data_IF_346603688928
#
_entry.id   IF_346603688928
#
_cell.length_a   1.000
_cell.length_b   1.000
_cell.length_c   1.000
_cell.angle_alpha   90.00
_cell.angle_beta   90.00
_cell.angle_gamma   90.00
#
_symmetry.space_group_name_H-M   'P 1'
#
loop_
_entity.id
_entity.type
_entity.pdbx_description
1 polymer ?
#
# COMPACT_ATOMS: atom_id res chain seq x y z
N UNK A 1 -3.30 -54.20 -26.31
CA UNK A 1 -4.06 -53.58 -24.96
C UNK A 1 -4.18 -52.21 -25.41
N UNK A 2 -5.16 -51.67 -25.98
CA UNK A 2 -6.01 -50.90 -26.70
C UNK A 2 -6.37 -49.54 -25.84
N UNK A 3 -5.30 -48.85 -25.25
CA UNK A 3 -5.64 -47.12 -24.78
C UNK A 3 -6.63 -46.29 -25.23
N UNK A 4 -7.91 -46.31 -24.67
CA UNK A 4 -8.88 -45.58 -25.38
C UNK A 4 -8.75 -44.13 -25.10
N UNK A 5 -9.56 -43.43 -25.62
CA UNK A 5 -8.98 -41.69 -25.93
C UNK A 5 -9.51 -41.43 -24.78
N UNK A 6 -9.11 -40.23 -24.05
CA UNK A 6 -9.14 -39.38 -22.82
C UNK A 6 -10.43 -39.09 -22.72
N UNK A 7 -11.46 -39.72 -21.50
CA UNK A 7 -12.61 -38.98 -21.43
C UNK A 7 -12.58 -37.41 -21.70
N UNK A 8 -12.54 -36.49 -22.63
CA UNK A 8 -12.70 -34.85 -22.34
C UNK A 8 -13.90 -34.82 -21.74
N UNK A 9 -14.06 -34.17 -20.01
CA UNK A 9 -15.26 -34.24 -19.63
C UNK A 9 -15.79 -32.27 -20.55
N UNK A 10 -16.87 -33.07 -21.12
CA UNK A 10 -17.67 -32.22 -21.63
C UNK A 10 -18.29 -30.94 -20.89
N UNK A 11 -18.23 -30.54 -19.38
CA UNK A 11 -18.38 -29.76 -18.92
C UNK A 11 -17.11 -29.07 -18.22
N UNK A 12 -16.02 -29.61 -18.92
CA UNK A 12 -14.80 -28.85 -18.72
C UNK A 12 -14.91 -27.24 -19.06
N UNK A 13 -15.54 -26.76 -20.45
CA UNK A 13 -15.56 -25.70 -20.98
C UNK A 13 -16.51 -24.51 -20.36
N UNK A 14 -17.39 -25.34 -19.29
CA UNK A 14 -18.29 -24.14 -19.60
C UNK A 14 -17.91 -24.33 -17.41
N UNK A 15 -17.00 -23.66 -17.35
CA UNK A 15 -16.41 -22.59 -16.19
C UNK A 15 -17.02 -20.94 -16.59
N UNK A 16 -18.64 -20.74 -16.14
CA UNK A 16 -19.07 -19.94 -16.19
C UNK A 16 -18.01 -19.23 -15.09
N UNK A 17 -17.51 -17.65 -16.01
CA UNK A 17 -16.91 -17.25 -15.07
C UNK A 17 -17.78 -16.21 -14.27
N UNK A 18 -18.08 -16.13 -13.34
CA UNK A 18 -19.34 -15.53 -12.55
C UNK A 18 -18.86 -14.47 -12.54
N UNK A 19 -19.05 -13.07 -13.01
CA UNK A 19 -19.10 -11.91 -12.93
C UNK A 19 -18.73 -11.13 -11.46
N UNK A 20 -17.80 -10.42 -11.25
CA UNK A 20 -18.03 -9.55 -9.76
C UNK A 20 -17.80 -8.15 -9.97
N UNK A 21 -19.17 -7.84 -9.65
CA UNK A 21 -20.10 -6.98 -9.50
C UNK A 21 -19.71 -6.32 -8.30
N UNK A 22 -18.81 -4.94 -8.88
CA UNK A 22 -18.77 -3.55 -7.61
C UNK A 22 -19.75 -2.77 -8.34
N UNK A 23 -20.46 -2.21 -7.06
CA UNK A 23 -20.92 -0.95 -7.46
C UNK A 23 -20.54 0.06 -6.22
N UNK A 24 -20.04 1.52 -7.44
CA UNK A 24 -19.64 2.35 -6.72
C UNK A 24 -20.75 3.50 -6.73
N UNK A 25 -20.78 4.33 -5.55
CA UNK A 25 -21.20 5.28 -4.96
C UNK A 25 -21.16 6.24 -4.61
N UNK A 26 -21.14 7.32 -4.87
CA UNK A 26 -20.61 8.80 -4.47
C UNK A 26 -21.76 10.08 -4.51
N UNK A 27 -21.43 11.10 -3.90
CA UNK A 27 -22.09 12.15 -3.62
C UNK A 27 -22.69 13.07 -5.09
N UNK A 28 -22.42 13.03 -5.87
CA UNK A 28 -22.63 13.69 -7.69
C UNK A 28 -22.81 12.49 -8.08
N UNK A 29 -23.78 12.91 -9.40
CA UNK A 29 -23.86 11.93 -10.66
C UNK A 29 -22.55 12.13 -11.63
N UNK A 30 -21.43 12.93 -11.54
CA UNK A 30 -20.02 12.46 -12.39
C UNK A 30 -19.37 12.28 -10.59
N UNK A 31 -18.58 11.23 -11.41
CA UNK A 31 -17.63 10.35 -10.36
C UNK A 31 -16.16 10.39 -10.84
N UNK A 32 -15.11 10.44 -9.82
CA UNK A 32 -13.70 10.54 -10.47
C UNK A 32 -13.65 8.72 -11.53
N UNK A 33 -13.44 9.31 -12.91
CA UNK A 33 -13.07 8.21 -13.19
C UNK A 33 -12.00 7.55 -13.50
N UNK A 34 -11.23 7.93 -12.74
CA UNK A 34 -9.56 7.32 -12.56
C UNK A 34 -10.56 5.97 -11.57
N UNK A 35 -11.23 6.66 -10.62
CA UNK A 35 -11.24 5.40 -9.47
C UNK A 35 -12.51 4.15 -9.98
N UNK A 36 -13.02 4.74 -10.71
CA UNK A 36 -14.14 3.58 -11.78
C UNK A 36 -12.90 2.68 -12.53
N UNK A 37 -11.77 3.38 -13.12
CA UNK A 37 -11.41 2.85 -14.03
C UNK A 37 -10.27 1.94 -13.14
N UNK A 38 -9.39 2.01 -11.81
CA UNK A 38 -8.83 1.18 -11.06
C UNK A 38 -9.80 0.26 -10.94
N UNK A 39 -10.84 0.12 -10.07
CA UNK A 39 -11.44 -1.10 -10.05
C UNK A 39 -11.97 -1.91 -11.28
N UNK A 40 -12.28 -1.39 -11.97
CA UNK A 40 -12.61 -2.34 -13.66
C UNK A 40 -11.40 -2.95 -14.35
N UNK A 41 -9.73 -2.37 -13.61
CA UNK A 41 -8.56 -2.89 -14.32
C UNK A 41 -8.75 -3.91 -13.21
N UNK A 42 -8.75 -4.00 -11.50
CA UNK A 42 -9.01 -4.90 -11.29
C UNK A 42 -10.12 -6.29 -11.92
N UNK A 43 -10.37 -6.00 -12.50
CA UNK A 43 -11.31 -7.69 -13.31
C UNK A 43 -12.97 -7.31 -12.53
N UNK A 44 -13.49 -6.06 -12.38
CA UNK A 44 -14.38 -5.67 -11.79
C UNK A 44 -15.00 -5.45 -13.24
N UNK A 45 -16.61 -5.58 -12.56
CA UNK A 45 -17.55 -5.42 -13.39
C UNK A 45 -18.07 -3.88 -13.04
N UNK A 46 -17.71 -2.68 -13.23
CA UNK A 46 -18.24 -1.85 -12.49
C UNK A 46 -19.52 -0.69 -13.03
N UNK A 47 -20.50 -0.54 -12.34
CA UNK A 47 -21.89 0.18 -12.15
C UNK A 47 -21.34 1.35 -11.41
N UNK A 48 -21.59 2.79 -11.54
CA UNK A 48 -21.65 3.88 -10.74
C UNK A 48 -22.81 4.14 -10.77
N UNK A 49 -23.57 4.10 -9.19
CA UNK A 49 -24.87 5.41 -8.90
C UNK A 49 -24.26 6.54 -8.11
N UNK A 50 -25.07 7.49 -8.65
CA UNK A 50 -25.17 9.27 -8.19
C UNK A 50 -26.16 8.97 -6.65
N UNK A 51 -25.68 9.72 -5.72
CA UNK A 51 -26.77 9.26 -4.38
C UNK A 51 -27.71 10.67 -4.94
N UNK A 52 -27.73 11.42 -6.16
CA UNK A 52 -28.59 12.39 -5.89
C UNK A 52 -29.69 12.95 -4.85
N UNK A 53 -30.90 13.10 -4.78
CA UNK A 53 -31.56 13.69 -3.74
C UNK A 53 -31.67 12.54 -2.19
N UNK A 54 -30.76 11.61 -2.58
CA UNK A 54 -30.70 11.04 -1.25
C UNK A 54 -32.12 9.90 -0.84
N UNK A 55 -31.85 9.73 0.59
CA UNK A 55 -33.15 9.34 1.06
C UNK A 55 -33.29 7.54 0.93
N UNK A 56 -34.91 7.44 1.03
CA UNK A 56 -35.69 6.34 0.70
C UNK A 56 -35.18 5.89 -0.86
N UNK A 57 -35.62 7.05 -1.80
CA UNK A 57 -35.63 6.47 -3.34
C UNK A 57 -34.16 6.08 -3.83
N UNK A 58 -32.98 6.60 -3.27
CA UNK A 58 -31.69 6.20 -3.38
C UNK A 58 -31.14 4.63 -3.17
N UNK A 59 -32.12 4.03 -1.82
CA UNK A 59 -31.57 3.11 -1.30
C UNK A 59 -32.56 2.15 -2.28
N UNK A 60 -33.53 2.27 -2.72
CA UNK A 60 -34.12 1.72 -3.65
C UNK A 60 -33.79 1.42 -5.11
N UNK A 61 -33.13 2.37 -5.39
CA UNK A 61 -32.45 2.22 -6.92
C UNK A 61 -31.08 1.31 -6.51
N UNK A 62 -30.13 1.40 -5.41
CA UNK A 62 -29.35 0.15 -5.07
C UNK A 62 -30.07 -1.11 -4.95
N UNK A 63 -31.54 -1.24 -4.24
CA UNK A 63 -31.95 -2.24 -4.00
C UNK A 63 -32.45 -2.91 -5.68
N UNK A 64 -32.96 -2.17 -6.36
CA UNK A 64 -33.05 -2.63 -7.88
C UNK A 64 -31.58 -3.03 -8.69
N UNK A 65 -30.85 -3.22 -8.45
CA UNK A 65 -29.38 -3.07 -9.02
C UNK A 65 -29.61 -4.93 -9.15
N UNK A 66 -29.90 -5.25 -7.71
CA UNK A 66 -29.83 -7.08 -7.18
C UNK A 66 -30.85 -7.28 -8.62
N UNK A 67 -31.50 -6.59 -8.87
CA UNK A 67 -32.93 -7.21 -9.93
C UNK A 67 -32.20 -7.22 -11.30
N UNK A 68 -31.37 -6.80 -11.82
CA UNK A 68 -30.85 -6.27 -12.72
C UNK A 68 -29.23 -6.82 -13.23
N UNK A 69 -28.73 -8.36 -12.30
CA UNK A 69 -27.92 -9.16 -12.05
C UNK A 69 -28.24 -10.28 -12.01
N UNK A 70 -27.93 -10.95 -13.36
CA UNK A 70 -27.97 -12.56 -13.41
C UNK A 70 -27.75 -13.20 -12.05
N UNK A 71 -28.75 -14.40 -12.39
CA UNK A 71 -29.14 -15.24 -10.94
C UNK A 71 -28.21 -15.84 -10.50
N UNK A 72 -27.92 -15.96 -9.44
CA UNK A 72 -26.71 -16.08 -9.00
C UNK A 72 -25.35 -15.66 -8.84
N UNK A 73 -25.36 -14.44 -9.32
CA UNK A 73 -24.28 -13.82 -9.40
C UNK A 73 -24.38 -12.66 -8.29
N UNK A 74 -23.23 -12.24 -7.83
CA UNK A 74 -23.35 -11.38 -6.17
C UNK A 74 -22.15 -9.99 -6.52
N UNK A 75 -22.37 -9.09 -5.70
CA UNK A 75 -21.66 -7.76 -5.48
C UNK A 75 -21.41 -7.05 -4.39
N UNK A 76 -20.76 -6.33 -4.53
CA UNK A 76 -19.96 -5.45 -3.52
C UNK A 76 -20.50 -3.95 -4.01
N UNK A 77 -20.24 -3.03 -2.86
CA UNK A 77 -20.98 -1.93 -2.54
C UNK A 77 -19.46 -0.92 -2.56
N UNK A 78 -19.03 0.22 -3.29
CA UNK A 78 -18.23 0.74 -2.50
C UNK A 78 -18.83 2.47 -2.49
N UNK A 79 -18.69 2.91 -1.10
CA UNK A 79 -19.78 4.15 -1.06
C UNK A 79 -18.67 5.55 -0.71
N UNK A 80 -18.87 6.96 -1.28
CA UNK A 80 -17.63 7.79 -0.79
C UNK A 80 -18.88 8.49 0.05
N UNK A 81 -18.47 9.45 0.97
CA UNK A 81 -19.69 10.62 1.61
C UNK A 81 -20.79 9.83 1.99
N UNK A 82 -21.69 10.85 1.83
CA UNK A 82 -23.04 10.90 2.16
C UNK A 82 -23.41 9.69 1.75
N UNK A 83 -23.58 8.60 0.66
CA UNK A 83 -24.30 7.48 0.52
C UNK A 83 -24.27 6.21 1.20
N UNK A 84 -22.73 5.65 1.89
CA UNK A 84 -22.79 5.34 2.79
C UNK A 84 -23.24 5.31 4.21
N UNK A 85 -23.25 5.96 4.30
CA UNK A 85 -24.57 6.33 5.55
C UNK A 85 -26.05 5.43 5.98
N UNK A 86 -26.93 5.51 4.73
CA UNK A 86 -28.38 5.00 4.69
C UNK A 86 -27.46 3.56 4.35
N UNK A 87 -26.81 3.38 3.31
CA UNK A 87 -26.71 1.86 2.92
C UNK A 87 -26.12 1.54 3.94
N UNK A 88 -25.58 1.48 5.20
CA UNK A 88 -24.50 1.07 6.56
C UNK A 88 -26.16 0.90 7.13
N UNK A 89 -27.36 1.69 7.09
CA UNK A 89 -28.11 1.42 7.97
C UNK A 89 -29.18 0.46 7.29
N UNK A 90 -28.88 0.26 5.87
CA UNK A 90 -29.81 -0.74 5.30
C UNK A 90 -29.28 -1.93 4.50
N UNK A 91 -27.93 -2.39 5.33
CA UNK A 91 -27.40 -3.55 4.68
C UNK A 91 -28.17 -4.77 4.64
N UNK A 92 -29.06 -5.32 5.53
CA UNK A 92 -30.12 -6.35 5.61
C UNK A 92 -31.27 -6.02 4.68
N UNK A 93 -31.36 -5.68 3.64
CA UNK A 93 -32.12 -5.08 2.77
C UNK A 93 -31.43 -5.36 1.36
N UNK A 94 -30.24 -5.53 1.27
CA UNK A 94 -29.23 -5.47 0.24
C UNK A 94 -29.21 -7.04 -0.12
N UNK A 95 -30.03 -7.99 -0.90
CA UNK A 95 -29.81 -8.98 -0.97
C UNK A 95 -29.21 -9.20 -2.37
N UNK A 96 -28.00 -10.44 -1.82
CA UNK A 96 -26.81 -11.34 -2.90
C UNK A 96 -25.38 -10.20 -2.35
N UNK A 97 -25.59 -8.85 -1.53
CA UNK A 97 -24.20 -8.04 -1.61
C UNK A 97 -23.46 -8.98 -0.24
N UNK A 98 -22.30 -9.25 -1.20
CA UNK A 98 -20.85 -9.60 -0.32
C UNK A 98 -20.07 -8.95 0.79
N UNK A 99 -19.68 -7.47 0.13
CA UNK A 99 -18.63 -6.61 0.72
C UNK A 99 -19.35 -5.47 0.58
N UNK A 100 -19.29 -4.60 1.75
CA UNK A 100 -19.59 -2.73 1.71
C UNK A 100 -18.03 -2.08 1.76
N UNK A 101 -17.57 -1.43 1.50
CA UNK A 101 -16.85 -0.32 2.02
C UNK A 101 -17.26 1.11 1.84
N UNK A 102 -17.20 1.67 2.91
CA UNK A 102 -17.73 2.89 3.41
C UNK A 102 -15.99 3.60 3.71
N UNK A 103 -16.01 4.63 2.89
CA UNK A 103 -15.21 5.71 3.11
C UNK A 103 -16.02 6.96 3.41
N UNK A 104 -14.99 7.31 4.77
CA UNK A 104 -15.52 8.72 5.36
C UNK A 104 -16.96 8.98 5.35
N UNK A 105 -17.68 7.66 5.78
CA UNK A 105 -19.12 7.84 6.13
C UNK A 105 -19.17 9.03 7.20
N UNK A 106 -20.66 10.34 6.79
CA UNK A 106 -20.45 11.22 8.02
C UNK A 106 -21.35 11.06 8.90
N UNK A 107 -22.02 9.70 8.92
CA UNK A 107 -22.98 9.34 9.98
C UNK A 107 -22.67 7.54 9.86
N UNK A 108 -22.40 6.96 11.12
CA UNK A 108 -22.37 5.42 11.21
C UNK A 108 -23.62 5.16 12.52
N UNK A 109 -24.35 4.02 11.87
CA UNK A 109 -25.46 3.73 13.23
C UNK A 109 -24.67 3.05 14.15
N UNK A 110 -25.42 3.20 15.12
CA UNK A 110 -25.03 2.33 16.32
C UNK A 110 -25.05 0.87 16.38
N UNK A 111 -23.83 0.40 16.45
CA UNK A 111 -24.01 -1.23 16.41
C UNK A 111 -25.26 -2.16 17.43
N UNK A 112 -25.17 -0.75 18.92
CA UNK A 112 -26.18 -1.30 19.60
C UNK A 112 -27.73 -1.54 19.09
N UNK A 113 -27.68 -1.28 18.15
CA UNK A 113 -29.36 -1.12 17.54
C UNK A 113 -29.50 -1.19 16.23
N UNK A 114 -28.56 -1.60 15.27
CA UNK A 114 -27.99 -2.14 13.94
C UNK A 114 -27.37 -3.15 14.13
N UNK A 115 -27.35 -4.92 13.76
CA UNK A 115 -26.95 -5.58 13.57
C UNK A 115 -26.41 -5.85 12.08
N UNK A 116 -25.12 -5.90 11.46
CA UNK A 116 -24.80 -6.07 10.46
C UNK A 116 -25.26 -7.73 9.96
N UNK A 117 -24.99 -8.00 9.15
CA UNK A 117 -25.18 -9.22 8.32
C UNK A 117 -24.37 -9.93 8.19
N UNK A 118 -24.21 -11.06 8.75
CA UNK A 118 -22.73 -11.97 9.05
C UNK A 118 -22.43 -12.50 7.90
N UNK A 119 -23.54 -12.34 6.58
CA UNK A 119 -22.88 -13.00 5.07
C UNK A 119 -22.13 -11.78 4.27
N UNK A 120 -22.30 -10.43 5.27
CA UNK A 120 -21.96 -8.69 4.20
C UNK A 120 -20.32 -8.71 5.31
N UNK A 121 -18.46 -8.37 4.24
CA UNK A 121 -17.80 -8.07 5.28
C UNK A 121 -17.86 -6.47 4.56
N UNK A 122 -17.69 -5.90 5.82
CA UNK A 122 -17.47 -4.36 5.85
C UNK A 122 -16.13 -3.59 6.24
N UNK A 123 -15.95 -2.93 5.52
CA UNK A 123 -14.42 -1.65 6.09
C UNK A 123 -15.16 -0.36 6.07
N UNK A 124 -14.77 0.39 6.83
CA UNK A 124 -14.75 1.83 6.97
C UNK A 124 -13.58 2.13 6.88
N UNK A 125 -13.75 3.68 6.04
CA UNK A 125 -12.04 4.60 6.04
C UNK A 125 -12.13 5.62 6.69
N UNK A 126 -11.96 6.19 7.97
CA UNK A 126 -12.24 7.27 8.27
C UNK A 126 -11.43 8.10 8.82
N UNK A 127 -11.09 9.51 8.34
CA UNK A 127 -10.30 10.31 8.62
C UNK A 127 -10.43 10.98 10.22
N UNK A 128 -8.72 10.68 10.59
CA UNK A 128 -8.65 11.52 12.23
C UNK A 128 -9.00 12.54 11.92
N UNK A 129 -9.16 12.86 13.35
CA UNK A 129 -9.77 14.43 13.74
C UNK A 129 -11.03 14.80 13.09
N UNK A 130 -11.72 13.80 12.27
CA UNK A 130 -12.88 14.54 11.39
C UNK A 130 -14.11 13.80 12.76
N UNK A 131 -15.07 14.47 12.61
CA UNK A 131 -16.41 14.42 13.44
C UNK A 131 -17.29 13.93 12.91
N UNK A 132 -17.96 12.52 13.61
CA UNK A 132 -18.79 11.48 12.94
C UNK A 132 -20.06 11.41 13.81
N UNK A 133 -21.02 11.29 13.31
CA UNK A 133 -22.49 11.15 13.58
C UNK A 133 -22.91 9.98 13.51
N UNK A 134 -23.06 9.25 15.26
CA UNK A 134 -23.56 8.07 15.54
C UNK A 134 -24.70 7.75 16.27
N UNK A 135 -25.88 7.45 15.30
CA UNK A 135 -26.98 7.10 15.37
C UNK A 135 -27.21 6.39 16.53
N UNK A 136 -28.40 6.42 17.34
CA UNK A 136 -28.75 5.39 18.55
C UNK A 136 -29.56 4.65 18.34
N UNK A 137 -30.28 4.80 16.66
CA UNK A 137 -31.41 4.44 16.31
C UNK A 137 -31.71 3.97 14.98
N UNK A 138 -31.76 3.37 14.23
CA UNK A 138 -31.27 3.20 12.67
C UNK A 138 -32.84 4.33 12.34
N UNK A 139 -33.02 4.50 11.36
CA UNK A 139 -33.80 5.99 10.53
C UNK A 139 -35.18 4.67 10.23
N UNK A 140 -35.81 4.39 10.41
CA UNK A 140 -37.10 4.24 10.49
C UNK A 140 -37.47 5.01 8.93
N UNK A 141 -37.33 4.21 7.43
CA UNK A 141 -37.73 5.02 6.63
C UNK A 141 -39.07 5.42 6.10
N UNK A 142 -39.21 6.56 6.52
CA UNK A 142 -40.88 7.39 6.07
C UNK A 142 -41.50 7.60 7.38
N UNK A 143 -41.38 8.05 8.56
CA UNK A 143 -41.88 8.14 9.57
C UNK A 143 -40.80 9.31 10.14
N UNK A 144 -41.72 10.53 9.73
CA UNK A 144 -41.37 11.78 10.25
C UNK A 144 -42.15 11.73 11.67
N UNK A 145 -41.01 11.96 12.80
CA UNK A 145 -41.55 12.40 14.21
C UNK A 145 -40.47 11.68 15.47
N UNK A 146 -39.54 10.88 14.67
CA UNK A 146 -38.57 10.09 15.97
C UNK A 146 -37.41 11.77 16.22
N UNK A 147 -37.26 12.39 17.00
CA UNK A 147 -35.95 12.30 17.00
C UNK A 147 -34.98 11.82 17.46
N UNK A 148 -34.34 11.50 16.33
CA UNK A 148 -32.61 10.77 16.60
C UNK A 148 -31.83 11.51 17.54
N UNK A 149 -31.02 10.94 18.35
CA UNK A 149 -29.95 11.47 19.04
C UNK A 149 -29.45 11.24 18.27
N UNK A 150 -28.61 11.78 17.59
CA UNK A 150 -26.91 11.78 17.22
C UNK A 150 -25.81 12.30 18.11
N UNK A 151 -24.99 11.22 18.80
CA UNK A 151 -23.98 11.82 19.11
C UNK A 151 -23.22 12.06 18.46
N UNK A 152 -22.08 12.91 17.93
CA UNK A 152 -21.06 13.36 17.28
C UNK A 152 -20.24 12.74 18.24
N UNK A 153 -19.01 11.97 17.65
CA UNK A 153 -17.56 11.44 18.31
C UNK A 153 -16.75 11.70 17.57
N UNK A 154 -15.38 12.42 18.04
CA UNK A 154 -14.49 12.63 17.33
C UNK A 154 -14.10 11.25 16.90
N UNK A 155 -13.56 10.96 15.63
CA UNK A 155 -12.44 9.94 15.58
C UNK A 155 -10.89 10.40 15.77
N UNK A 156 -10.67 9.90 16.95
CA UNK A 156 -9.46 9.91 17.18
C UNK A 156 -8.00 8.89 16.63
N UNK A 157 -7.15 8.78 16.38
CA UNK A 157 -6.03 8.11 15.79
C UNK A 157 -5.41 7.37 16.81
N UNK A 158 -5.30 5.87 16.85
CA UNK A 158 -5.06 5.26 17.84
C UNK A 158 -3.35 5.14 17.91
N UNK A 159 -2.55 4.93 18.88
CA UNK A 159 -1.19 4.88 18.59
C UNK A 159 -0.51 3.60 18.12
N UNK A 160 -0.65 4.02 16.53
CA UNK A 160 -0.20 3.04 15.78
C UNK A 160 -0.57 3.19 14.29
N UNK A 161 0.13 2.56 13.12
CA UNK A 161 -0.63 2.43 11.48
C UNK A 161 -1.71 2.01 11.49
N UNK A 162 -2.77 2.83 11.83
CA UNK A 162 -4.18 1.89 11.87
C UNK A 162 -5.27 1.99 13.36
N UNK A 163 -5.57 3.08 13.69
CA UNK A 163 -6.50 2.93 15.10
C UNK A 163 -7.91 2.20 14.64
N UNK A 164 -7.82 1.28 15.90
CA UNK A 164 -9.14 0.45 15.64
C UNK A 164 -10.13 1.11 16.34
N UNK A 165 -11.14 2.02 15.77
CA UNK A 165 -12.30 2.66 16.66
C UNK A 165 -13.37 1.52 17.07
N UNK A 166 -13.40 1.20 18.58
CA UNK A 166 -14.18 0.64 19.21
C UNK A 166 -15.81 1.17 18.76
N UNK A 167 -16.69 0.86 17.72
CA UNK A 167 -17.86 1.49 17.22
C UNK A 167 -19.04 0.66 18.21
N UNK A 168 -18.58 0.26 19.49
CA UNK A 168 -19.49 -0.82 19.92
C UNK A 168 -19.02 -2.06 20.54
N UNK A 169 -19.60 -3.04 21.64
CA UNK A 169 -19.28 -4.53 21.89
C UNK A 169 -18.81 -5.32 20.82
N UNK A 170 -17.94 -5.97 20.80
CA UNK A 170 -17.88 -7.09 19.54
C UNK A 170 -18.91 -7.69 19.95
N UNK A 171 -20.01 -8.45 18.68
CA UNK A 171 -20.97 -8.95 18.50
C UNK A 171 -20.39 -10.21 18.08
N UNK A 172 -21.15 -11.09 18.45
CA UNK A 172 -20.57 -12.65 18.65
C UNK A 172 -20.15 -12.72 16.98
N UNK A 173 -19.85 -11.91 15.91
CA UNK A 173 -19.79 -11.90 14.73
C UNK A 173 -18.52 -10.98 14.53
N UNK A 174 -17.20 -10.56 15.08
CA UNK A 174 -16.82 -9.27 15.48
C UNK A 174 -15.79 -9.03 14.03
N UNK A 175 -15.56 -10.33 13.66
CA UNK A 175 -14.89 -10.87 12.62
C UNK A 175 -14.85 -9.89 11.56
N UNK A 176 -16.50 -9.59 10.77
CA UNK A 176 -16.43 -9.05 9.60
C UNK A 176 -16.41 -7.47 9.26
N UNK A 177 -16.41 -7.00 10.93
CA UNK A 177 -16.55 -5.66 10.69
C UNK A 177 -15.02 -4.85 10.95
N UNK A 178 -14.17 -4.30 9.56
CA UNK A 178 -13.01 -3.56 9.48
C UNK A 178 -13.57 -1.83 9.48
N UNK A 179 -12.70 -1.22 10.80
CA UNK A 179 -12.64 -0.09 10.24
C UNK A 179 -10.92 0.54 10.65
N UNK A 180 -10.40 1.45 9.37
CA UNK A 180 -9.35 1.59 9.38
C UNK A 180 -9.34 3.63 9.61
N UNK A 181 -8.26 4.47 10.42
CA UNK A 181 -7.89 5.85 10.68
C UNK A 181 -6.71 6.36 9.80
N UNK A 182 -7.50 7.40 9.17
CA UNK A 182 -5.89 7.90 8.56
C UNK A 182 -6.07 8.91 8.96
N UNK A 183 -4.64 9.32 9.01
CA UNK A 183 -3.95 10.36 9.81
C UNK A 183 -3.59 12.07 8.66
N UNK A 184 -3.96 12.91 9.15
CA UNK A 184 -3.52 13.82 8.22
C UNK A 184 -4.43 14.22 6.50
N UNK A 185 -5.10 13.39 6.46
CA UNK A 185 -6.14 13.52 5.31
C UNK A 185 -7.62 13.92 5.89
N UNK A 186 -8.28 14.33 4.95
CA UNK A 186 -10.04 15.14 5.39
C UNK A 186 -10.77 14.12 4.33
N UNK A 187 -12.29 13.89 4.62
CA UNK A 187 -13.58 13.20 3.79
C UNK A 187 -13.11 14.06 2.44
N UNK A 188 -13.31 13.04 1.62
CA UNK A 188 -12.55 13.38 0.01
C UNK A 188 -11.10 12.89 -0.45
N UNK A 189 -10.50 12.48 0.18
CA UNK A 189 -8.63 12.06 0.28
C UNK A 189 -9.07 10.65 -0.54
N UNK A 190 -9.89 10.50 -1.22
CA UNK A 190 -9.96 8.82 -2.08
C UNK A 190 -10.35 9.33 -3.48
N UNK A 191 -11.17 10.23 -3.54
CA UNK A 191 -11.52 10.87 -4.79
C UNK A 191 -10.86 11.79 -5.31
N UNK A 192 -9.87 10.95 -6.50
CA UNK A 192 -8.65 11.93 -7.17
C UNK A 192 -9.23 13.56 -8.06
N UNK A 193 -10.37 14.12 -7.82
CA UNK A 193 -10.69 14.90 -8.62
C UNK A 193 -11.55 16.34 -7.45
N UNK A 194 -11.03 15.95 -6.33
CA UNK A 194 -11.28 17.35 -5.29
C UNK A 194 -9.89 17.46 -4.58
N UNK A 195 -10.51 18.51 -4.07
CA UNK A 195 -8.89 19.58 -3.48
C UNK A 195 -8.41 18.85 -2.28
N UNK A 196 -9.47 17.78 -1.35
CA UNK A 196 -9.06 17.03 -0.54
C UNK A 196 -7.94 15.62 -0.87
N UNK A 197 -7.66 15.46 -2.08
CA UNK A 197 -7.33 13.85 -2.70
C UNK A 197 -5.90 13.96 -2.11
N UNK A 198 -5.41 12.74 -0.94
CA UNK A 198 -4.72 12.35 -0.44
C UNK A 198 -3.97 10.98 -1.34
N UNK A 199 -2.35 11.00 -2.51
CA UNK A 199 -2.16 10.07 -3.17
C UNK A 199 -2.02 8.49 -2.37
N UNK A 200 -1.26 8.73 -1.01
CA UNK A 200 -1.09 7.72 0.13
C UNK A 200 -1.97 7.18 0.83
N UNK A 201 -2.91 8.33 1.43
CA UNK A 201 -4.19 7.45 2.01
C UNK A 201 -5.42 6.52 1.09
N UNK A 202 -5.29 7.53 -0.17
CA UNK A 202 -6.16 6.60 -1.37
C UNK A 202 -5.56 5.23 -1.63
N UNK A 203 -4.31 5.23 -1.90
CA UNK A 203 -3.34 3.87 -2.52
C UNK A 203 -3.72 2.55 -0.80
N UNK A 204 -3.31 3.11 0.75
CA UNK A 204 -3.82 2.12 1.23
C UNK A 204 -5.17 1.83 1.49
N UNK A 205 -6.26 2.62 1.08
CA UNK A 205 -7.40 2.13 1.25
C UNK A 205 -7.51 1.70 0.66
N UNK A 206 -7.66 1.72 -0.89
CA UNK A 206 -7.77 0.84 -2.20
C UNK A 206 -7.75 -0.42 -1.77
N UNK A 207 -5.92 -0.38 -1.27
CA UNK A 207 -5.78 -1.91 -1.41
C UNK A 207 -6.24 -2.80 -0.33
N UNK A 208 -6.56 -2.04 1.31
CA UNK A 208 -7.29 -2.84 2.06
C UNK A 208 -8.99 -2.94 1.71
N UNK A 209 -9.71 -1.97 1.00
CA UNK A 209 -11.12 -2.24 0.19
C UNK A 209 -10.64 -3.55 -0.88
N UNK A 210 -9.84 -3.46 -1.62
CA UNK A 210 -10.00 -4.72 -2.98
C UNK A 210 -9.32 -6.06 -1.96
N UNK A 211 -8.51 -6.03 -0.99
CA UNK A 211 -8.28 -7.14 -0.62
C UNK A 211 -9.49 -8.08 -0.06
N UNK A 212 -10.34 -6.46 0.77
CA UNK A 212 -11.44 -7.22 2.00
C UNK A 212 -12.79 -8.12 0.41
N UNK A 213 -13.04 -7.12 -0.40
CA UNK A 213 -13.76 -7.74 -1.91
C UNK A 213 -13.56 -8.81 -2.08
N UNK A 214 -12.19 -8.66 -2.63
CA UNK A 214 -11.70 -10.22 -3.60
C UNK A 214 -11.77 -11.08 -2.44
N UNK A 215 -11.60 -11.06 -1.25
CA UNK A 215 -11.85 -12.31 -0.22
C UNK A 215 -13.41 -12.24 -0.58
N UNK A 216 -14.68 -11.68 -0.51
CA UNK A 216 -15.39 -11.64 -0.40
C UNK A 216 -16.06 -12.62 -1.64
N UNK A 217 -15.91 -12.43 -2.61
CA UNK A 217 -15.78 -13.24 -4.04
C UNK A 217 -15.22 -14.60 -3.72
N UNK A 218 -14.73 -14.93 -3.22
CA UNK A 218 -13.66 -15.81 -3.19
C UNK A 218 -12.69 -15.62 -4.34
N UNK A 219 -12.05 -14.47 -4.97
CA UNK A 219 -11.36 -14.65 -6.37
C UNK A 219 -9.79 -14.86 -5.83
N UNK A 220 -9.76 -15.81 -6.05
CA UNK A 220 -7.91 -16.23 -5.97
C UNK A 220 -6.48 -15.14 -6.06
N UNK A 221 -5.64 -14.95 -5.13
CA UNK A 221 -5.18 -14.47 -5.22
C UNK A 221 -4.12 -14.04 -6.63
N UNK A 222 -3.87 -12.38 -6.90
CA UNK A 222 -2.84 -12.02 -8.28
C UNK A 222 -1.98 -12.63 -7.61
N UNK A 223 -1.05 -13.51 -8.43
CA UNK A 223 0.37 -13.77 -8.48
C UNK A 223 1.17 -12.61 -9.10
N UNK A 224 1.44 -11.86 -7.98
CA UNK A 224 2.44 -10.23 -7.96
C UNK A 224 3.51 -10.92 -7.93
N UNK A 225 3.85 -11.86 -7.47
CA UNK A 225 5.12 -12.58 -7.54
C UNK A 225 5.94 -12.87 -8.84
N UNK A 226 4.99 -13.86 -9.89
CA UNK A 226 5.22 -13.61 -10.86
C UNK A 226 4.84 -12.54 -12.19
N UNK A 227 4.50 -11.73 -11.70
CA UNK A 227 3.90 -10.26 -12.56
C UNK A 227 5.33 -9.34 -12.26
N UNK A 228 6.14 -9.46 -11.52
CA UNK A 228 7.28 -8.76 -10.67
C UNK A 228 8.45 -9.25 -11.52
N UNK A 229 8.49 -10.50 -11.64
CA UNK A 229 9.34 -11.10 -12.03
C UNK A 229 9.51 -11.05 -13.43
N UNK A 230 8.22 -11.32 -14.37
CA UNK A 230 8.25 -11.46 -15.96
C UNK A 230 8.58 -9.84 -15.93
N UNK A 231 8.25 -8.51 -15.37
CA UNK A 231 8.59 -6.94 -15.52
C UNK A 231 9.80 -6.82 -15.60
N UNK A 232 10.88 -7.73 -14.56
CA UNK A 232 11.97 -7.50 -14.43
C UNK A 232 12.95 -8.18 -15.62
N UNK A 233 12.21 -9.02 -15.80
CA UNK A 233 12.89 -9.96 -17.37
C UNK A 233 12.69 -9.18 -18.59
N UNK A 234 11.39 -8.58 -18.44
CA UNK A 234 10.80 -7.62 -20.00
C UNK A 234 12.04 -6.55 -20.09
N UNK A 235 12.06 -6.01 -18.96
CA UNK A 235 12.92 -4.53 -19.18
C UNK A 235 14.80 -4.86 -19.26
N UNK A 236 14.76 -6.14 -18.50
CA UNK A 236 16.45 -6.75 -19.01
C UNK A 236 16.40 -6.54 -20.32
N UNK A 237 15.78 -7.70 -20.87
CA UNK A 237 15.57 -7.55 -22.27
C UNK A 237 15.48 -6.71 -23.73
N UNK A 238 13.90 -5.81 -23.43
CA UNK A 238 13.33 -4.75 -24.35
C UNK A 238 12.87 -3.99 -23.58
N UNK A 239 13.66 -2.99 -22.85
CA UNK A 239 12.80 -1.76 -22.22
C UNK A 239 11.70 -1.24 -22.62
N UNK A 240 12.09 -1.01 -24.30
CA UNK A 240 10.58 0.17 -24.62
C UNK A 240 9.58 -0.91 -24.66
N UNK A 241 9.86 -2.62 -25.58
CA UNK A 241 8.39 -3.17 -25.21
C UNK A 241 7.77 -3.37 -24.02
N UNK A 242 8.88 -3.64 -22.39
CA UNK A 242 8.56 -3.84 -21.63
C UNK A 242 7.34 -2.48 -20.72
N UNK A 243 7.85 -1.35 -20.99
CA UNK A 243 7.43 -0.21 -20.75
C UNK A 243 5.89 0.79 -21.33
N UNK A 244 5.84 0.21 -22.99
CA UNK A 244 5.13 0.86 -24.09
C UNK A 244 3.73 0.66 -23.52
N UNK A 245 3.37 -0.33 -22.43
CA UNK A 245 1.82 -0.13 -22.05
C UNK A 245 1.51 0.07 -20.76
N UNK A 246 2.43 0.78 -20.42
CA UNK A 246 2.62 1.46 -19.02
C UNK A 246 1.76 2.61 -18.52
N UNK A 247 0.76 2.74 -17.46
CA UNK A 247 0.32 4.04 -17.40
C UNK A 247 0.84 4.78 -17.44
N UNK A 248 0.13 6.31 -17.96
CA UNK A 248 1.35 7.40 -18.17
C UNK A 248 1.88 8.21 -16.87
N UNK A 249 1.05 7.90 -15.53
CA UNK A 249 1.57 8.39 -13.85
C UNK A 249 2.69 6.86 -13.38
N UNK A 250 3.29 5.85 -14.36
CA UNK A 250 3.90 4.82 -13.93
C UNK A 250 5.11 5.71 -13.74
N UNK A 251 5.87 5.07 -12.76
CA UNK A 251 7.20 5.73 -12.12
C UNK A 251 7.50 4.38 -11.17
N UNK A 252 9.21 5.44 -11.43
CA UNK A 252 10.33 4.44 -10.75
C UNK A 252 11.40 5.47 -9.81
N UNK A 253 11.50 5.55 -8.70
CA UNK A 253 11.95 6.77 -7.84
C UNK A 253 12.98 5.63 -6.84
N UNK A 254 14.14 6.02 -7.28
CA UNK A 254 15.25 5.69 -6.37
C UNK A 254 15.55 6.69 -5.00
N UNK A 255 15.23 6.83 -4.31
CA UNK A 255 14.71 7.59 -2.78
C UNK A 255 16.14 8.68 -2.94
N UNK A 256 17.43 7.70 -2.36
CA UNK A 256 18.25 8.54 -2.23
C UNK A 256 19.43 9.34 -2.78
N UNK A 257 19.24 9.41 -4.34
CA UNK A 257 19.43 10.31 -5.05
C UNK A 257 18.49 10.92 -5.80
N UNK A 258 16.87 10.24 -6.07
CA UNK A 258 16.36 11.60 -7.00
C UNK A 258 16.35 10.89 -8.51
N UNK A 259 16.89 10.08 -8.79
CA UNK A 259 17.00 9.15 -9.67
C UNK A 259 15.87 8.59 -10.28
N UNK A 260 15.71 7.92 -11.57
CA UNK A 260 14.78 7.18 -12.38
C UNK A 260 14.16 7.59 -13.55
N UNK A 261 12.55 7.25 -13.16
CA UNK A 261 11.89 7.37 -14.54
C UNK A 261 10.41 7.69 -14.22
N UNK A 262 9.88 8.85 -14.74
CA UNK A 262 8.31 8.97 -14.79
C UNK A 262 7.67 8.88 -16.56
N UNK A 263 6.19 8.15 -16.26
CA UNK A 263 5.42 7.82 -17.40
C UNK A 263 6.62 6.43 -18.53
N UNK A 264 6.23 6.23 -19.83
CA UNK A 264 6.71 4.80 -20.78
C UNK A 264 8.01 5.17 -21.31
N UNK A 265 8.12 6.43 -21.72
CA UNK A 265 9.49 7.14 -22.08
C UNK A 265 10.67 7.50 -21.19
N UNK A 266 10.21 7.80 -19.91
CA UNK A 266 11.05 8.10 -18.60
C UNK A 266 12.04 6.76 -18.43
N UNK A 267 11.13 5.66 -18.03
CA UNK A 267 11.12 4.08 -17.52
C UNK A 267 11.89 3.84 -18.53
N UNK A 268 11.54 4.08 -20.18
CA UNK A 268 12.20 3.16 -20.65
C UNK A 268 13.85 3.43 -21.23
N UNK A 269 14.14 4.93 -20.90
CA UNK A 269 15.25 5.24 -20.91
C UNK A 269 16.60 5.04 -19.59
N UNK A 270 15.71 5.14 -18.49
CA UNK A 270 16.35 4.81 -17.01
C UNK A 270 16.54 3.42 -17.25
N UNK A 271 15.52 2.27 -18.06
CA UNK A 271 15.88 0.82 -17.68
C UNK A 271 17.00 0.46 -19.41
N UNK A 272 17.17 1.38 -19.74
CA UNK A 272 18.30 1.34 -20.98
C UNK A 272 19.82 1.73 -19.88
N UNK A 273 19.44 2.47 -19.27
CA UNK A 273 20.94 3.21 -19.13
C UNK A 273 21.44 2.15 -17.77
N UNK A 274 20.06 1.50 -17.44
CA UNK A 274 20.62 0.63 -15.91
C UNK A 274 21.02 -1.08 -16.86
N UNK A 275 20.33 -1.51 -18.09
CA UNK A 275 20.38 -2.60 -18.20
C UNK A 275 21.28 -2.72 -19.76
N UNK A 276 21.79 -1.48 -20.13
CA UNK A 276 22.64 -1.38 -21.49
C UNK A 276 23.63 -1.46 -21.64
N UNK A 277 24.89 -1.55 -22.62
CA UNK A 277 26.00 -1.98 -22.90
C UNK A 277 27.27 -1.07 -21.79
N UNK A 278 26.85 0.20 -21.67
CA UNK A 278 27.46 1.01 -20.98
C UNK A 278 27.01 1.11 -19.16
N UNK A 279 26.16 -0.07 -19.02
CA UNK A 279 26.34 -0.16 -17.37
C UNK A 279 27.49 -1.09 -16.96
N UNK A 280 27.23 -0.46 -15.62
CA UNK A 280 28.44 -1.61 -14.62
C UNK A 280 27.25 -2.65 -14.21
N UNK A 281 28.35 -3.87 -14.21
CA UNK A 281 27.85 -5.01 -14.17
C UNK A 281 27.44 -5.37 -12.58
N UNK A 282 26.32 -5.12 -12.07
CA UNK A 282 25.65 -4.99 -11.13
C UNK A 282 24.66 -6.73 -10.88
N UNK A 283 25.41 -7.06 -9.36
CA UNK A 283 24.72 -8.23 -9.24
C UNK A 283 23.79 -8.26 -7.88
N UNK A 284 22.64 -8.75 -8.33
CA UNK A 284 21.41 -8.39 -7.19
C UNK A 284 21.32 -10.15 -6.68
N UNK A 285 20.99 -10.12 -5.29
CA UNK A 285 20.47 -11.27 -4.71
C UNK A 285 19.42 -11.05 -4.05
N UNK A 286 18.05 -11.36 -4.61
CA UNK A 286 16.79 -10.91 -3.66
C UNK A 286 17.01 -12.10 -2.19
N UNK A 287 16.64 -11.50 -1.34
CA UNK A 287 16.81 -11.80 -0.18
C UNK A 287 15.98 -12.59 0.74
N UNK A 288 14.83 -11.12 0.49
CA UNK A 288 13.53 -11.79 1.20
C UNK A 288 12.73 -10.97 -0.10
N UNK A 289 11.07 -11.25 0.12
CA UNK A 289 10.07 -10.63 -0.61
C UNK A 289 8.91 -11.09 -0.07
N UNK A 290 8.43 -10.32 0.00
CA UNK A 290 6.63 -10.00 0.72
C UNK A 290 5.89 -9.49 -0.46
N UNK A 291 4.73 -10.24 -0.79
CA UNK A 291 3.60 -10.16 -1.85
C UNK A 291 2.24 -9.54 -0.91
N UNK A 292 1.81 -8.48 -1.46
CA UNK A 292 0.75 -8.01 -0.18
C UNK A 292 -0.63 -8.01 -1.56
N UNK A 293 -1.68 -7.23 -1.25
CA UNK A 293 -2.91 -7.39 -1.90
C UNK A 293 -2.80 -6.58 -4.12
N UNK A 294 -1.82 -5.61 -3.69
CA UNK A 294 -1.29 -4.71 -4.76
C UNK A 294 -0.06 -4.23 -4.64
N UNK A 295 1.02 -4.57 -3.85
CA UNK A 295 2.23 -4.40 -3.91
C UNK A 295 3.44 -5.64 -3.41
N UNK A 296 4.51 -5.78 -3.67
CA UNK A 296 5.43 -6.66 -4.08
C UNK A 296 7.10 -5.50 -2.88
N UNK A 297 7.14 -5.95 -2.28
CA UNK A 297 8.29 -5.69 -1.33
C UNK A 297 9.52 -6.41 -1.40
N UNK A 298 10.59 -6.17 -1.97
CA UNK A 298 12.10 -6.69 -2.25
C UNK A 298 12.93 -6.32 -1.19
N UNK A 299 13.83 -7.38 -0.88
CA UNK A 299 14.88 -6.99 -0.22
C UNK A 299 15.86 -7.65 -0.76
N UNK A 300 16.85 -7.41 -1.18
CA UNK A 300 17.65 -7.28 -2.12
C UNK A 300 19.64 -6.99 -1.58
N UNK A 301 20.49 -7.53 -2.06
CA UNK A 301 22.14 -7.62 -1.78
C UNK A 301 22.45 -7.24 -3.50
N UNK A 302 23.04 -6.04 -2.94
CA UNK A 302 23.30 -5.28 -4.56
C UNK A 302 25.03 -5.54 -4.06
N UNK A 303 25.57 -5.60 -5.29
CA UNK A 303 27.35 -5.85 -5.23
C UNK A 303 27.34 -5.75 -6.48
N UNK A 304 28.04 -4.56 -6.77
CA UNK A 304 29.55 -4.35 -7.71
C UNK A 304 30.39 -3.51 -7.67
N UNK A 305 30.86 -3.43 -8.45
CA UNK A 305 32.46 -3.13 -8.76
C UNK A 305 32.48 -1.62 -9.78
N UNK A 306 32.69 -0.51 -8.75
CA UNK A 306 32.76 1.18 -9.50
C UNK A 306 33.67 1.59 -10.66
N UNK A 307 34.04 0.19 -11.46
CA UNK A 307 34.79 0.41 -12.53
C UNK A 307 34.28 1.34 -13.72
N UNK A 308 32.80 1.78 -13.87
CA UNK A 308 32.43 2.70 -14.77
C UNK A 308 31.30 3.50 -14.33
N UNK A 309 30.72 4.68 -14.33
CA UNK A 309 29.60 5.42 -13.86
C UNK A 309 28.59 4.64 -13.63
N UNK A 310 28.05 4.73 -12.68
CA UNK A 310 26.87 4.37 -11.85
C UNK A 310 25.64 5.24 -11.35
N UNK A 311 24.96 6.06 -12.39
CA UNK A 311 24.23 7.09 -12.63
C UNK A 311 23.31 7.07 -11.50
N UNK A 312 22.53 6.32 -11.34
CA UNK A 312 21.38 5.82 -10.81
C UNK A 312 22.27 5.66 -9.02
N UNK A 313 22.82 5.00 -8.45
CA UNK A 313 23.30 5.11 -7.32
C UNK A 313 24.83 6.44 -7.11
N UNK A 314 25.37 6.83 -8.02
CA UNK A 314 26.84 8.42 -7.69
C UNK A 314 26.46 8.38 -8.96
N UNK A 315 25.52 9.80 -8.66
CA UNK A 315 25.48 10.30 -10.35
C UNK A 315 26.33 11.37 -10.07
N UNK A 316 27.24 11.39 -11.35
CA UNK A 316 28.45 12.21 -11.60
C UNK A 316 29.60 12.07 -10.84
N UNK A 317 29.83 11.10 -10.12
CA UNK A 317 30.71 10.65 -9.30
C UNK A 317 31.58 9.42 -10.25
N UNK A 318 33.37 10.18 -10.98
CA UNK A 318 33.81 9.11 -11.72
C UNK A 318 34.17 7.62 -11.14
N UNK A 319 34.54 6.78 -11.86
CA UNK A 319 34.89 5.23 -11.06
C UNK A 319 36.11 5.45 -10.02
N UNK A 320 35.65 4.77 -9.27
CA UNK A 320 36.87 4.59 -8.17
C UNK A 320 37.28 3.50 -8.30
N UNK A 321 37.01 2.20 -8.61
CA UNK A 321 37.33 1.01 -8.43
C UNK A 321 37.34 -0.06 -7.69
N UNK A 322 36.41 0.66 -6.53
CA UNK A 322 36.25 0.18 -5.23
C UNK A 322 34.83 -1.06 -5.28
N UNK A 323 35.19 -2.39 -4.51
CA UNK A 323 33.59 -3.13 -4.61
C UNK A 323 33.07 -2.51 -3.38
N UNK A 324 31.25 -2.48 -4.23
CA UNK A 324 30.32 -2.18 -3.54
C UNK A 324 29.13 -2.59 -3.03
N UNK A 325 28.88 -3.05 -1.67
CA UNK A 325 27.65 -3.94 -1.06
C UNK A 325 26.89 -3.03 -0.54
N UNK A 326 25.65 -3.13 -1.08
CA UNK A 326 24.65 -2.15 0.00
C UNK A 326 23.30 -3.20 -0.17
N UNK A 327 22.52 -3.27 0.90
CA UNK A 327 21.20 -3.71 1.19
C UNK A 327 20.34 -2.81 0.37
N UNK A 328 19.58 -3.30 -0.20
CA UNK A 328 18.60 -2.70 -1.18
C UNK A 328 17.31 -2.69 -1.19
N UNK A 329 15.70 -1.56 -0.69
CA UNK A 329 14.69 -1.96 -0.46
C UNK A 329 13.52 -1.65 -1.54
N UNK A 330 13.15 -2.07 -2.40
CA UNK A 330 12.25 -2.13 -3.15
C UNK A 330 10.57 -2.30 -2.99
N UNK A 331 10.30 -1.05 -3.14
CA UNK A 331 8.84 -1.59 -2.74
C UNK A 331 8.04 -1.10 -4.28
N UNK A 332 7.35 -2.01 -4.77
CA UNK A 332 6.73 -2.17 -6.41
C UNK A 332 5.08 -1.97 -6.08
N UNK A 333 4.37 -1.11 -6.63
CA UNK A 333 2.94 -1.08 -6.96
C UNK A 333 2.69 -1.82 -8.33
N UNK A 334 1.28 -2.57 -7.90
CA UNK A 334 1.00 -3.37 -9.11
C UNK A 334 -0.50 -3.30 -9.22
N UNK A 335 -0.99 -2.74 -10.18
CA UNK A 335 -2.34 -2.40 -10.27
C UNK A 335 -3.04 -2.92 -12.07
N UNK A 336 -3.71 -3.47 -12.22
CA UNK A 336 -4.13 -4.39 -13.67
C UNK A 336 -3.43 -5.25 -13.87
N UNK A 337 -2.64 -5.82 -13.13
CA UNK A 337 -1.69 -7.16 -13.44
C UNK A 337 -0.15 -6.40 -13.99
N UNK A 338 -0.05 -4.33 -14.02
CA UNK A 338 1.16 -4.14 -14.47
C UNK A 338 2.10 -3.59 -13.11
N UNK A 339 3.48 -3.58 -13.39
CA UNK A 339 3.97 -2.90 -12.40
C UNK A 339 3.96 -1.63 -12.57
N UNK A 340 3.16 -0.55 -11.97
CA UNK A 340 3.14 0.88 -12.13
C UNK A 340 4.18 1.87 -11.42
N UNK A 341 4.29 1.25 -10.05
CA UNK A 341 5.06 2.51 -9.02
C UNK A 341 6.20 1.75 -8.45
N UNK A 342 7.72 2.02 -8.76
CA UNK A 342 8.67 1.31 -7.91
C UNK A 342 9.14 2.72 -7.33
N UNK A 343 9.74 2.09 -5.62
CA UNK A 343 10.26 3.16 -4.81
C UNK A 343 11.68 2.43 -4.29
N UNK A 344 12.71 2.78 -4.66
CA UNK A 344 14.06 2.22 -4.16
C UNK A 344 14.53 2.92 -3.33
N UNK A 345 15.39 1.98 -1.78
CA UNK A 345 15.70 2.32 -0.80
C UNK A 345 17.16 2.10 -0.61
N UNK A 346 18.49 2.46 -0.45
CA UNK A 346 19.15 2.17 0.36
C UNK A 346 19.85 2.93 1.51
N UNK A 347 21.00 2.63 2.25
CA UNK A 347 21.99 4.11 2.75
C UNK A 347 22.75 4.31 1.95
N UNK A 348 22.89 5.68 1.37
CA UNK A 348 23.80 5.90 0.25
C UNK A 348 25.18 6.56 1.66
N UNK A 349 24.87 6.84 2.44
CA UNK A 349 26.27 6.90 3.12
C UNK A 349 27.20 5.47 3.40
N UNK A 350 26.60 4.30 3.39
CA UNK A 350 27.48 3.19 3.32
C UNK A 350 27.87 3.58 2.04
N UNK A 351 27.47 3.58 0.85
CA UNK A 351 28.06 3.36 -0.16
C UNK A 351 29.12 4.47 -0.52
N UNK A 352 29.18 5.73 0.16
CA UNK A 352 30.18 7.02 -0.15
C UNK A 352 31.39 6.63 1.02
N UNK A 353 30.64 5.70 1.82
CA UNK A 353 32.05 5.28 2.95
C UNK A 353 33.18 4.40 2.29
N UNK A 354 31.95 3.26 1.42
CA UNK A 354 33.10 1.75 0.51
C UNK A 354 33.96 2.70 -0.47
N UNK A 355 33.17 3.78 -1.19
CA UNK A 355 34.47 4.32 -2.26
C UNK A 355 34.72 4.96 -1.72
N UNK A 356 35.12 5.40 -0.29
CA UNK A 356 35.95 6.28 0.13
C UNK A 356 35.96 8.03 -0.28
N UNK A 357 34.43 8.48 -0.40
CA UNK A 357 34.06 9.99 -0.87
C UNK A 357 33.42 10.05 0.52
N UNK A 358 33.49 9.39 1.59
CA UNK A 358 33.07 9.69 2.88
C UNK A 358 33.86 9.12 4.30
N UNK A 359 34.26 9.83 4.84
CA UNK A 359 35.07 9.42 5.93
C UNK A 359 34.82 9.20 7.39
N UNK A 360 34.28 7.98 7.99
CA UNK A 360 33.46 8.12 9.10
C UNK A 360 33.74 9.02 10.27
N UNK A 361 35.36 9.09 9.95
CA UNK A 361 36.25 10.01 11.19
C UNK A 361 35.58 12.15 10.77
N UNK A 362 35.83 12.29 9.99
CA UNK A 362 35.41 13.39 9.23
C UNK A 362 34.29 14.31 10.06
N UNK A 363 34.58 14.63 11.07
CA UNK A 363 33.20 15.20 12.05
C UNK A 363 33.52 16.60 11.54
N UNK A 364 32.61 17.79 11.18
CA UNK A 364 32.04 19.22 10.71
C UNK A 364 33.21 20.25 12.13
N UNK A 365 33.73 21.11 12.05
CA UNK A 365 34.31 21.66 13.35
C UNK A 365 33.08 22.25 13.59
N UNK A 366 32.88 22.47 14.93
CA UNK A 366 31.81 22.78 15.65
C UNK A 366 30.88 21.58 16.75
N UNK A 367 31.00 20.60 15.94
CA UNK A 367 30.42 19.02 16.17
C UNK A 367 31.14 18.65 17.49
N UNK A 368 32.49 18.78 17.35
CA UNK A 368 33.70 18.22 18.09
C UNK A 368 33.92 18.64 19.51
N UNK A 369 33.11 19.17 20.05
CA UNK A 369 33.43 20.23 21.48
C UNK A 369 32.01 19.96 22.62
N UNK A 370 31.16 18.82 22.54
CA UNK A 370 29.99 18.61 23.20
C UNK A 370 31.11 18.25 24.76
N UNK A 371 30.96 18.90 25.83
CA UNK A 371 31.36 18.79 27.17
C UNK A 371 30.39 17.60 27.36
N UNK A 372 30.94 16.50 27.87
CA UNK A 372 29.47 15.91 28.94
C UNK A 372 29.87 16.08 29.70
N UNK A 373 29.34 16.80 30.45
CA UNK A 373 29.18 17.22 31.90
C UNK A 373 28.53 16.33 32.84
N UNK A 374 29.03 15.26 32.68
CA UNK A 374 28.96 14.14 33.69
C UNK A 374 30.44 13.83 34.74
N UNK A 375 29.94 14.37 36.17
CA UNK A 375 30.78 14.20 37.11
C UNK A 375 31.65 12.83 37.38
N UNK A 376 32.15 12.03 36.87
CA UNK A 376 33.19 11.43 37.46
C UNK A 376 34.81 11.96 36.74
N UNK A 377 35.89 11.90 38.17
CA UNK A 377 37.08 12.56 38.18
C UNK A 377 37.77 11.75 37.68
N UNK A 378 38.07 10.73 36.85
CA UNK A 378 38.69 10.12 36.55
C UNK A 378 39.22 9.24 34.97
N UNK A 379 38.40 9.98 34.15
CA UNK A 379 39.10 9.83 32.96
C UNK A 379 39.15 10.70 31.63
N UNK A 380 40.33 11.61 31.92
CA UNK A 380 40.84 12.27 30.32
C UNK A 380 41.02 11.90 28.79
N UNK A 381 39.83 11.16 29.06
CA UNK A 381 40.10 10.54 27.48
C UNK A 381 39.18 11.52 26.46
N UNK A 382 39.89 12.60 26.00
CA UNK A 382 38.77 13.42 24.58
C UNK A 382 38.45 12.56 24.30
N UNK A 383 37.21 12.20 23.93
CA UNK A 383 36.80 11.21 22.89
C UNK A 383 36.54 11.91 21.70
N UNK A 384 37.08 11.55 20.52
CA UNK A 384 36.83 11.56 19.49
C UNK A 384 35.66 11.23 18.70
N UNK A 385 34.92 12.52 18.48
CA UNK A 385 33.32 12.27 17.49
C UNK A 385 34.00 11.29 16.29
N UNK A 386 33.23 10.77 16.41
CA UNK A 386 33.00 9.83 14.47
C UNK A 386 31.53 10.01 14.30
N UNK A 387 30.96 9.93 12.64
CA UNK A 387 29.57 9.85 12.12
C UNK A 387 29.07 8.22 12.53
N UNK A 388 27.79 9.26 12.93
CA UNK A 388 27.31 7.87 12.89
C UNK A 388 26.72 6.78 11.63
N UNK A 389 28.28 6.24 10.80
CA UNK A 389 27.71 5.88 9.55
C UNK A 389 28.72 4.50 9.28
N UNK A 390 28.05 3.49 8.99
CA UNK A 390 28.93 2.27 8.56
C UNK A 390 28.96 2.00 7.10
N UNK A 391 29.91 1.15 6.58
CA UNK A 391 30.42 0.57 5.22
C UNK A 391 29.45 -0.70 4.68
N UNK A 392 30.45 -1.75 4.48
CA UNK A 392 29.93 -2.53 3.89
C UNK A 392 29.17 -3.63 4.93
N UNK A 393 29.57 -3.57 6.34
CA UNK A 393 29.07 -4.30 7.12
C UNK A 393 27.37 -4.43 7.19
N UNK A 394 26.78 -3.29 7.18
CA UNK A 394 25.47 -4.04 7.20
C UNK A 394 24.81 -4.68 6.05
N UNK A 395 25.32 -4.99 4.73
CA UNK A 395 25.37 -5.86 4.11
C UNK A 395 25.81 -6.96 4.12
N UNK A 396 27.10 -6.82 4.99
CA UNK A 396 27.66 -8.30 5.54
C UNK A 396 26.62 -9.16 6.88
N UNK A 397 26.14 -7.80 7.46
CA UNK A 397 24.78 -8.57 8.47
C UNK A 397 23.38 -9.17 7.94
N UNK A 398 22.99 -8.88 6.74
CA UNK A 398 21.85 -8.88 6.17
C UNK A 398 22.43 -10.44 5.05
N UNK A 399 23.56 -10.28 4.57
CA UNK A 399 24.16 -11.88 4.00
C UNK A 399 24.09 -13.13 4.61
N UNK A 400 24.24 -13.03 5.41
CA UNK A 400 24.96 -13.64 6.81
C UNK A 400 24.27 -14.25 7.85
N UNK A 401 22.90 -13.62 8.03
CA UNK A 401 22.52 -13.69 8.96
C UNK A 401 22.68 -13.95 10.06
N UNK A 402 22.19 -15.18 10.81
CA UNK A 402 22.73 -15.86 12.30
C UNK A 402 24.38 -16.39 12.23
N UNK A 403 24.58 -16.04 11.46
CA UNK A 403 26.17 -16.88 10.90
C UNK A 403 27.07 -14.95 11.37
N UNK A 404 26.20 -14.19 11.02
CA UNK A 404 27.53 -13.01 11.06
C UNK A 404 27.83 -12.88 13.03
N UNK A 405 29.01 -12.97 12.75
CA UNK A 405 30.39 -12.26 13.96
C UNK A 405 30.07 -11.11 14.11
N UNK A 406 30.17 -9.84 13.65
CA UNK A 406 29.97 -8.71 13.72
C UNK A 406 28.80 -8.33 15.01
N UNK A 407 29.61 -6.58 15.62
CA UNK A 407 28.97 -6.50 16.76
C UNK A 407 28.01 -5.54 16.14
N UNK A 408 27.10 -5.45 16.77
CA UNK A 408 25.96 -4.49 17.25
C UNK A 408 25.92 -3.00 18.02
N UNK A 409 25.70 -2.36 17.61
CA UNK A 409 25.74 -1.12 18.93
C UNK A 409 27.21 -0.47 18.76
N UNK A 410 28.07 -0.96 17.83
CA UNK A 410 29.49 -0.20 18.02
C UNK A 410 29.99 1.01 17.78
N UNK A 411 29.12 1.71 17.59
CA UNK A 411 28.71 3.24 17.28
C UNK A 411 27.79 3.78 18.38
N UNK A 412 27.38 2.77 19.67
CA UNK A 412 26.74 3.36 20.89
C UNK A 412 27.85 2.71 21.56
N UNK A 413 28.96 2.17 21.62
CA UNK A 413 29.86 1.46 22.41
C UNK A 413 30.61 2.86 23.61
N UNK A 414 29.93 4.43 23.68
CA UNK A 414 30.46 5.42 23.95
C UNK A 414 29.46 5.52 24.79
N UNK A 415 27.98 5.34 24.86
CA UNK A 415 27.30 5.43 26.29
C UNK A 415 27.78 4.42 26.99
N UNK A 416 28.36 4.63 27.67
CA UNK A 416 28.42 3.35 28.81
C UNK A 416 27.39 2.58 29.69
N UNK A 417 27.14 1.66 29.57
CA UNK A 417 27.08 0.82 30.39
C UNK A 417 25.35 0.89 30.63
N UNK A 418 24.46 0.28 29.84
CA UNK A 418 23.52 -0.84 30.12
C UNK A 418 23.49 -1.78 28.99
N UNK A 419 23.55 -2.98 29.84
CA UNK A 419 23.56 -3.88 29.44
C UNK A 419 21.84 -4.55 29.46
N UNK A 420 21.20 -4.64 28.13
CA UNK A 420 20.15 -4.80 27.83
C UNK A 420 20.24 -6.21 27.80
N UNK A 421 19.56 -7.16 29.07
CA UNK A 421 19.47 -8.79 28.92
C UNK A 421 18.29 -8.62 28.66
#
# INVERSE_FOLDING_TARGET
>A
MANGPPKTDFFSHLKYQKTSHVVLTGETDDFDEVTISEWRNEGFSVKYIGFGDGGAEFVKRVQKLADGISVGEQYAIVAFGAPASPLLSSLRHLPRLLAFVAYYPPQIPSQQHVTYPASVSIIMHLCANSTISVSKRPEVLGLQGSKTRNIQRRVESGAGLGGEIELGKKGVDGEKVRTYVYEGVKPGFAEGDVDEYDSVGKEMAFSRSLDLVRKAFGTPPVDLEGIRDEFIDGVARNPVRACQDLPTDASRINLPTLTGGFDAEGLTQFYRDLFGPSAPYVRARLMSRTAGTSQVVDEMLIKFRHDREVQWILPGVPPTGKDVRIVMVSIVGIKGGKCVAERVYWDQASVLVQIGMLSPSLVPEGFGQRQVNGGDKGSKGKRKMRMPVVGAEQADAVAQGEDWDGNVNTLCDGVAGTNIS
#
